data_IF_942854746752
#
_entry.id   IF_942854746752
#
_cell.length_a   1.000
_cell.length_b   1.000
_cell.length_c   1.000
_cell.angle_alpha   90.00
_cell.angle_beta   90.00
_cell.angle_gamma   90.00
#
_symmetry.space_group_name_H-M   'P 1'
#
loop_
_entity.id
_entity.type
_entity.pdbx_description
1 polymer ?
#
# COMPACT_ATOMS: atom_id res chain seq x y z
N UNK A 1 -19.23 37.08 -15.54
CA UNK A 1 -19.29 35.85 -14.61
C UNK A 1 -17.89 35.51 -14.80
N UNK A 2 -16.82 34.99 -14.05
CA UNK A 2 -15.47 34.51 -14.44
C UNK A 2 -15.79 32.90 -13.77
N UNK A 3 -15.35 32.16 -14.24
CA UNK A 3 -15.74 30.85 -13.86
C UNK A 3 -14.75 30.47 -13.04
N UNK A 4 -14.85 30.09 -11.44
CA UNK A 4 -14.05 29.82 -10.86
C UNK A 4 -13.17 28.68 -10.48
N UNK A 5 -13.60 27.95 -12.02
CA UNK A 5 -12.54 26.74 -12.90
C UNK A 5 -11.92 26.75 -13.43
N UNK A 6 -11.52 27.82 -14.11
CA UNK A 6 -10.69 28.09 -14.94
C UNK A 6 -9.02 28.68 -14.97
N UNK A 7 -8.77 28.37 -13.18
CA UNK A 7 -7.44 28.44 -12.27
C UNK A 7 -6.70 27.25 -12.19
N UNK A 8 -7.80 25.98 -12.62
CA UNK A 8 -6.95 24.57 -12.33
C UNK A 8 -6.41 24.18 -13.44
N UNK A 9 -5.89 24.82 -14.68
CA UNK A 9 -5.64 23.88 -15.53
C UNK A 9 -4.25 25.15 -16.21
N UNK A 10 -3.40 25.68 -15.38
CA UNK A 10 -2.16 26.27 -16.13
C UNK A 10 -1.50 26.07 -14.93
N UNK A 11 -0.12 25.96 -15.30
CA UNK A 11 1.43 25.79 -14.58
C UNK A 11 1.67 24.54 -13.87
N UNK A 12 2.67 23.94 -14.40
CA UNK A 12 3.82 23.85 -14.46
C UNK A 12 4.92 24.63 -13.12
N UNK A 13 4.20 23.60 -11.96
CA UNK A 13 4.81 24.33 -10.64
C UNK A 13 5.24 22.99 -9.82
N UNK A 14 6.44 22.97 -9.65
CA UNK A 14 6.95 21.85 -8.76
C UNK A 14 6.03 21.66 -7.33
N UNK A 15 5.46 20.97 -7.59
CA UNK A 15 4.09 20.19 -6.57
C UNK A 15 5.04 19.27 -5.50
N UNK A 16 6.27 19.98 -4.48
CA UNK A 16 6.72 19.35 -3.75
C UNK A 16 6.22 18.76 -3.07
N UNK A 17 5.83 17.59 -2.39
CA UNK A 17 5.07 16.63 -1.53
C UNK A 17 3.86 16.80 -1.23
N UNK A 18 2.99 17.80 -2.41
CA UNK A 18 1.38 17.64 -1.88
C UNK A 18 0.59 17.06 -2.18
N UNK A 19 -0.62 16.56 -1.35
CA UNK A 19 -1.29 15.52 -1.55
C UNK A 19 -2.78 16.05 -2.48
N UNK A 20 -3.46 15.50 -2.82
CA UNK A 20 -4.93 15.71 -3.38
C UNK A 20 -5.41 17.17 -2.67
N UNK A 21 -4.86 18.41 -3.79
CA UNK A 21 -5.69 19.55 -3.00
C UNK A 21 -4.25 20.89 -2.47
N UNK A 22 -3.07 20.49 -3.16
CA UNK A 22 -2.33 20.83 -2.23
C UNK A 22 -1.89 20.83 -0.77
N UNK A 23 -1.90 19.80 -0.15
CA UNK A 23 -2.22 19.68 1.20
C UNK A 23 -1.07 19.09 1.28
N UNK A 24 -0.15 19.23 2.68
CA UNK A 24 1.52 19.03 2.83
C UNK A 24 0.99 17.65 3.34
N UNK A 25 2.34 16.47 2.86
CA UNK A 25 2.08 15.19 3.56
C UNK A 25 2.96 14.86 4.40
N UNK A 26 2.34 13.64 5.22
CA UNK A 26 3.50 13.43 5.94
C UNK A 26 5.14 12.97 5.74
N UNK A 27 6.11 13.03 5.69
CA UNK A 27 7.36 12.28 5.77
C UNK A 27 7.27 10.87 4.96
N UNK A 28 6.15 10.39 6.01
CA UNK A 28 6.18 8.65 5.68
C UNK A 28 5.15 8.26 4.48
N UNK A 29 4.25 9.48 3.97
CA UNK A 29 2.95 8.79 3.14
C UNK A 29 4.24 9.07 1.75
N UNK A 30 3.23 8.09 0.71
CA UNK A 30 3.79 8.22 -0.59
C UNK A 30 2.42 8.87 -1.26
N UNK A 31 2.34 9.13 -1.98
CA UNK A 31 1.52 9.38 -3.64
C UNK A 31 2.30 8.50 -4.95
N UNK A 32 0.99 7.90 -5.32
CA UNK A 32 1.45 7.73 -6.60
C UNK A 32 -0.33 8.10 -7.67
N UNK A 33 0.39 8.09 -8.93
CA UNK A 33 -0.97 8.79 -9.84
C UNK A 33 -0.83 7.63 -10.94
N UNK A 34 -1.92 7.26 -11.48
CA UNK A 34 -2.14 6.70 -12.67
C UNK A 34 -1.83 7.49 -13.75
N UNK A 35 -0.87 7.60 -14.80
CA UNK A 35 -0.79 8.31 -15.98
C UNK A 35 -2.56 8.45 -16.93
N UNK A 36 -2.33 7.17 -17.08
CA UNK A 36 -3.83 7.23 -17.96
C UNK A 36 -5.01 7.45 -17.57
N UNK A 37 -5.35 7.20 -16.52
CA UNK A 37 -6.84 7.74 -15.37
C UNK A 37 -6.77 9.03 -14.58
N UNK A 38 -5.63 9.12 -13.99
CA UNK A 38 -5.46 10.69 -13.47
C UNK A 38 -6.00 10.17 -12.24
N UNK A 39 -6.10 9.00 -11.26
CA UNK A 39 -6.36 8.11 -10.24
C UNK A 39 -5.46 8.54 -9.41
N UNK A 40 -5.11 9.26 -8.08
CA UNK A 40 -4.27 9.05 -7.43
C UNK A 40 -4.02 8.57 -5.93
N UNK A 41 -3.84 7.76 -5.30
CA UNK A 41 -3.63 7.14 -4.35
C UNK A 41 -2.25 6.90 -3.34
N UNK A 42 -3.10 7.73 -2.14
CA UNK A 42 -1.77 7.97 -1.10
C UNK A 42 -1.86 6.72 0.13
N UNK A 43 -0.66 6.28 -0.01
CA UNK A 43 -0.69 5.77 1.45
C UNK A 43 0.28 5.67 2.11
N UNK A 44 0.36 5.04 3.85
CA UNK A 44 2.18 5.29 4.56
C UNK A 44 2.92 4.01 4.31
N UNK A 45 4.24 4.63 3.67
CA UNK A 45 5.09 3.59 3.25
C UNK A 45 5.86 3.03 4.91
N UNK A 46 6.02 1.57 4.92
CA UNK A 46 5.77 0.62 6.25
C UNK A 46 5.36 0.34 6.79
N UNK A 47 5.37 0.64 8.25
CA UNK A 47 4.68 -0.17 8.85
C UNK A 47 2.96 -0.40 9.04
N UNK A 48 2.08 -1.64 8.85
CA UNK A 48 1.04 -1.37 9.12
C UNK A 48 0.06 -2.07 10.36
N UNK A 49 -0.25 -1.15 10.97
CA UNK A 49 -0.78 -1.41 12.43
C UNK A 49 -1.94 -1.78 12.84
N UNK A 50 -2.91 -1.62 11.26
CA UNK A 50 -4.06 -2.61 11.40
C UNK A 50 -3.76 -3.51 10.76
N UNK A 51 -3.05 -3.45 9.72
CA UNK A 51 -3.03 -5.13 9.32
C UNK A 51 -2.51 -5.79 9.96
N UNK A 52 -1.80 -5.55 11.15
CA UNK A 52 -1.35 -6.61 12.19
C UNK A 52 -2.38 -7.20 12.64
N UNK A 53 -3.76 -6.00 13.70
CA UNK A 53 -4.81 -6.69 14.47
C UNK A 53 -5.75 -6.94 13.55
N UNK A 54 -6.04 -6.91 12.62
CA UNK A 54 -6.97 -7.39 11.48
C UNK A 54 -6.32 -7.41 9.78
N UNK A 55 -5.60 -8.57 9.30
CA UNK A 55 -4.87 -8.50 7.97
C UNK A 55 -6.34 -8.37 6.93
N UNK A 56 -7.16 -8.50 6.49
CA UNK A 56 -8.41 -8.81 6.04
C UNK A 56 -8.96 -7.22 5.73
N UNK A 57 -9.06 -6.32 6.56
CA UNK A 57 -9.95 -5.18 7.06
C UNK A 57 -9.33 -4.36 5.67
N UNK A 58 -7.73 -3.85 6.22
CA UNK A 58 -6.47 -2.78 5.10
C UNK A 58 -7.30 -3.18 3.76
N UNK A 59 -6.92 -4.17 3.27
CA UNK A 59 -7.25 -5.04 1.72
C UNK A 59 -8.81 -3.70 1.77
N UNK A 60 -9.64 -4.79 2.44
CA UNK A 60 -10.91 -4.28 1.91
C UNK A 60 -11.43 -2.34 1.58
N UNK A 61 -10.89 -1.81 2.88
CA UNK A 61 -11.36 -0.19 2.72
C UNK A 61 -10.25 -0.16 1.54
N UNK A 62 -8.99 -0.08 1.17
CA UNK A 62 -8.39 0.58 0.13
C UNK A 62 -8.99 -0.75 -1.54
N UNK A 63 -9.64 -1.22 -1.08
CA UNK A 63 -10.17 -1.75 -2.98
C UNK A 63 -9.01 -2.61 -3.11
N UNK A 64 -8.05 -3.50 -2.83
CA UNK A 64 -7.20 -3.88 -3.08
C UNK A 64 -7.18 -5.45 -3.10
N UNK A 65 -8.23 -6.02 -4.22
CA UNK A 65 -8.98 -7.47 -4.12
C UNK A 65 -7.75 -8.68 -3.95
N UNK A 66 -6.25 -8.16 -5.02
CA UNK A 66 -5.43 -8.90 -5.37
C UNK A 66 -4.41 -9.33 -3.63
N UNK A 67 -4.60 -8.41 -3.32
CA UNK A 67 -3.82 -8.13 -1.95
C UNK A 67 -4.86 -9.31 -0.63
N UNK A 68 -5.81 -9.06 -0.78
CA UNK A 68 -6.96 -9.61 -0.16
C UNK A 68 -6.65 -11.10 0.11
N UNK A 69 -6.99 -11.53 -1.34
CA UNK A 69 -7.33 -12.75 -1.63
C UNK A 69 -6.01 -13.87 -1.81
N UNK A 70 -5.17 -13.10 -1.83
CA UNK A 70 -3.55 -13.39 -1.24
C UNK A 70 -3.10 -13.63 0.14
N UNK A 71 -3.57 -12.53 1.04
CA UNK A 71 -3.61 -12.55 2.39
C UNK A 71 -4.54 -14.10 2.72
N UNK A 72 -6.24 -13.69 2.25
CA UNK A 72 -6.47 -15.28 2.78
C UNK A 72 -6.51 -16.49 1.87
N UNK A 73 -5.84 -16.88 0.98
CA UNK A 73 -5.54 -18.11 0.45
C UNK A 73 -4.18 -18.69 1.10
N UNK A 74 -3.20 -17.57 1.83
CA UNK A 74 -1.98 -17.52 2.75
C UNK A 74 -2.10 -17.96 4.03
N UNK A 75 -3.09 -17.24 4.99
CA UNK A 75 -3.55 -17.48 5.90
C UNK A 75 -4.46 -19.28 6.34
N UNK A 76 -5.50 -19.20 5.54
CA UNK A 76 -6.03 -20.39 5.00
C UNK A 76 -4.92 -21.41 4.89
N UNK A 77 -4.13 -21.36 3.87
CA UNK A 77 -3.27 -22.32 3.85
C UNK A 77 -2.52 -22.87 4.68
N UNK A 78 -1.81 -22.16 5.57
CA UNK A 78 -0.98 -22.01 6.68
C UNK A 78 -2.15 -22.59 8.16
N UNK A 79 -3.03 -22.56 7.69
CA UNK A 79 -4.39 -22.95 8.92
C UNK A 79 -4.14 -24.31 8.82
N UNK A 80 -4.57 -24.73 7.24
CA UNK A 80 -4.66 -25.79 7.04
C UNK A 80 -3.50 -26.72 7.30
N UNK A 81 -2.38 -26.74 6.98
CA UNK A 81 -1.05 -27.00 7.69
C UNK A 81 -0.72 -26.95 8.89
N UNK A 82 -1.05 -26.18 9.69
CA UNK A 82 -0.86 -26.38 11.16
C UNK A 82 -2.09 -27.00 11.89
N UNK A 83 -3.36 -27.28 11.21
CA UNK A 83 -4.13 -28.06 11.98
C UNK A 83 -4.03 -29.71 11.55
N UNK A 84 -3.29 -29.81 10.26
CA UNK A 84 -3.03 -31.19 10.27
C UNK A 84 -1.25 -31.55 10.64
N UNK A 85 -0.43 -30.71 10.99
CA UNK A 85 0.91 -31.05 11.97
C UNK A 85 0.77 -30.93 13.35
N UNK A 86 -0.13 -30.36 13.74
CA UNK A 86 -0.46 -29.71 15.38
C UNK A 86 -1.59 -30.07 16.29
N UNK A 87 -2.39 -30.45 15.57
CA UNK A 87 -4.33 -30.54 15.33
C UNK A 87 -4.32 -28.97 15.95
N UNK A 88 -5.35 -28.89 17.24
CA UNK A 88 -5.89 -27.46 17.80
C UNK A 88 -5.41 -27.38 18.96
N UNK A 89 -3.74 -27.44 19.05
CA UNK A 89 -2.49 -27.24 20.25
C UNK A 89 -2.97 -25.52 19.99
N UNK A 90 -3.89 -24.98 20.45
CA UNK A 90 -4.05 -23.29 20.86
C UNK A 90 -2.79 -22.67 21.22
N UNK A 91 -1.73 -23.16 22.11
CA UNK A 91 -0.79 -22.50 22.40
C UNK A 91 -0.03 -22.26 21.06
N UNK A 92 0.49 -23.64 19.92
CA UNK A 92 1.07 -23.19 18.90
C UNK A 92 0.22 -22.46 17.95
N UNK A 93 -1.22 -22.65 17.76
CA UNK A 93 -2.11 -22.06 17.02
C UNK A 93 -1.83 -20.15 17.05
N UNK A 94 -1.55 -19.94 18.49
CA UNK A 94 -1.57 -18.44 18.85
C UNK A 94 -0.36 -17.93 18.20
N UNK A 95 1.08 -18.50 18.46
CA UNK A 95 2.04 -18.10 18.46
C UNK A 95 2.61 -18.05 16.91
N UNK A 96 2.25 -19.06 16.20
CA UNK A 96 2.36 -18.81 14.64
C UNK A 96 1.51 -17.81 14.06
N UNK A 97 -0.04 -17.60 14.85
CA UNK A 97 -1.01 -16.92 14.40
C UNK A 97 -0.30 -15.47 14.57
N UNK A 98 0.26 -14.48 15.80
CA UNK A 98 0.63 -13.65 16.14
C UNK A 98 2.00 -13.45 14.83
N UNK A 99 2.67 -14.15 14.62
CA UNK A 99 3.95 -13.73 14.05
C UNK A 99 3.51 -13.88 12.49
N UNK A 100 2.49 -14.64 11.75
CA UNK A 100 1.81 -13.87 10.51
C UNK A 100 1.27 -12.79 10.69
N UNK A 101 1.10 -12.48 11.76
CA UNK A 101 0.00 -10.92 11.35
C UNK A 101 1.16 -9.82 11.60
N UNK A 102 2.31 -10.52 12.59
CA UNK A 102 2.89 -9.19 12.92
C UNK A 102 4.11 -9.24 11.48
N UNK A 103 4.21 -10.59 10.53
CA UNK A 103 4.67 -10.32 9.14
C UNK A 103 4.21 -9.31 8.11
N UNK A 104 2.57 -9.94 8.48
CA UNK A 104 1.31 -8.97 7.32
C UNK A 104 1.78 -7.24 7.61
N UNK A 105 1.64 -7.33 9.14
CA UNK A 105 2.10 -5.95 9.32
C UNK A 105 3.17 -5.02 8.74
N UNK A 106 4.42 -5.89 8.38
CA UNK A 106 5.51 -4.98 7.99
C UNK A 106 5.65 -5.33 6.23
N UNK A 107 4.84 -6.89 5.89
CA UNK A 107 5.03 -6.75 4.27
C UNK A 107 3.93 -6.24 3.84
N UNK A 108 2.50 -6.30 3.93
CA UNK A 108 1.22 -5.58 3.18
C UNK A 108 1.73 -4.64 2.57
N UNK A 109 2.64 -3.60 3.23
CA UNK A 109 2.09 -1.91 2.37
C UNK A 109 3.08 -2.11 1.63
N UNK A 110 4.14 -3.30 1.39
CA UNK A 110 4.81 -3.37 0.52
C UNK A 110 4.28 -3.54 -0.89
N UNK A 111 3.49 -4.82 0.00
CA UNK A 111 3.13 -5.57 -1.22
C UNK A 111 1.66 -4.78 -2.23
N UNK A 112 1.06 -3.66 -1.71
CA UNK A 112 0.48 -3.02 -1.88
C UNK A 112 0.80 -2.08 -2.94
N UNK A 113 2.28 -1.14 -2.93
CA UNK A 113 2.69 -0.58 -3.36
C UNK A 113 3.26 -1.21 -4.73
N UNK A 114 3.71 -2.49 -4.28
CA UNK A 114 4.63 -3.39 -6.11
C UNK A 114 3.13 -3.46 -7.07
N UNK A 115 2.21 -4.36 -6.16
CA UNK A 115 0.93 -4.06 -6.78
C UNK A 115 0.33 -2.88 -7.89
N UNK A 116 0.38 -1.75 -7.09
CA UNK A 116 0.04 -0.49 -7.81
C UNK A 116 0.79 -0.10 -8.98
N UNK A 117 2.18 -0.16 -8.66
CA UNK A 117 3.12 -0.10 -9.76
C UNK A 117 2.94 -1.42 -10.77
N UNK A 118 2.66 -2.25 -10.27
CA UNK A 118 2.38 -3.20 -11.67
C UNK A 118 1.35 -2.95 -12.60
N UNK A 119 -0.27 -2.11 -11.47
CA UNK A 119 -1.31 -1.77 -12.44
C UNK A 119 -0.59 -0.12 -13.46
N UNK A 120 -0.01 -0.41 -14.00
CA UNK A 120 1.36 1.03 -14.37
C UNK A 120 1.13 2.58 -13.18
N UNK A 121 1.02 2.70 -12.05
CA UNK A 121 0.25 3.49 -11.09
C UNK A 121 1.99 4.00 -11.69
N UNK A 122 2.48 5.42 -11.07
CA UNK A 122 3.78 5.87 -11.59
C UNK A 122 3.88 6.78 -9.34
N UNK A 123 4.79 7.06 -9.23
CA UNK A 123 5.35 7.85 -8.31
C UNK A 123 4.79 9.49 -8.58
N UNK A 124 3.79 10.25 -7.86
CA UNK A 124 3.08 11.21 -8.66
C UNK A 124 4.55 12.50 -8.33
N UNK A 125 5.37 12.57 -7.66
CA UNK A 125 6.51 13.51 -6.71
C UNK A 125 7.86 13.06 -6.94
N UNK A 126 8.69 13.92 -6.90
CA UNK A 126 10.21 13.38 -6.13
C UNK A 126 10.07 12.75 -5.02
N UNK A 127 9.41 13.45 -4.16
CA UNK A 127 9.66 13.30 -2.52
C UNK A 127 9.10 11.82 -2.57
N UNK A 128 8.15 11.53 -3.26
CA UNK A 128 7.46 10.42 -3.30
C UNK A 128 8.41 9.58 -3.87
N UNK A 129 9.01 9.80 -5.15
CA UNK A 129 9.64 8.88 -5.61
C UNK A 129 10.98 8.33 -4.87
N UNK A 130 11.92 9.57 -4.12
CA UNK A 130 12.74 9.64 -3.19
C UNK A 130 12.66 8.34 -2.10
N UNK A 131 11.33 8.48 -1.51
CA UNK A 131 11.19 8.02 -0.28
C UNK A 131 10.55 6.29 -0.61
N UNK A 132 10.09 5.73 -1.66
CA UNK A 132 9.70 4.70 -2.40
C UNK A 132 11.16 3.78 -3.17
N UNK A 133 11.98 4.56 -3.43
CA UNK A 133 13.10 4.57 -3.97
C UNK A 133 14.38 4.18 -2.36
N UNK A 134 14.54 4.44 -1.51
CA UNK A 134 14.85 4.15 -0.43
C UNK A 134 13.70 3.72 0.58
N UNK A 135 12.95 3.31 0.63
CA UNK A 135 12.39 1.76 0.83
C UNK A 135 12.13 0.78 0.30
N UNK A 136 13.15 0.69 -1.20
CA UNK A 136 13.24 -0.19 -2.26
C UNK A 136 11.92 -1.17 -2.93
N UNK A 137 10.68 -0.20 -2.56
CA UNK A 137 9.21 -0.40 -3.47
C UNK A 137 9.49 -0.28 -4.62
N UNK A 138 10.25 0.70 -5.25
CA UNK A 138 10.17 1.46 -6.68
C UNK A 138 11.11 0.87 -7.28
N UNK A 139 11.76 0.22 -8.56
CA UNK A 139 13.23 0.72 -9.24
C UNK A 139 12.19 0.92 -10.70
N UNK A 140 12.97 2.03 -10.97
CA UNK A 140 12.99 3.11 -12.33
C UNK A 140 13.29 1.90 -13.20
N UNK A 141 12.52 1.68 -14.02
CA UNK A 141 12.47 1.60 -15.65
C UNK A 141 14.00 1.48 -15.84
N UNK A 142 14.45 0.51 -16.11
CA UNK A 142 15.97 0.27 -16.97
C UNK A 142 15.29 0.86 -18.38
N UNK A 143 15.64 2.03 -18.73
CA UNK A 143 15.32 2.61 -20.34
C UNK A 143 16.92 1.60 -20.82
#
# INVERSE_FOLDING_TARGET
>A
MQDPFKGFNDNNDNNNGNGPQGLPLPPNYATVVNPETGNMRIAKVGFAWIALLFPVVPPIFRADWYNLLCILGVNAGVQMILMMTVGNNAEIVGLVQLGLELLWGFIYNMMYFKHLFNKGFVPADEGSRDLLTNAHYWKAPKN
#
